data_IF_840289774856
#
_entry.id   IF_840289774856
#
_cell.length_a   1.000
_cell.length_b   1.000
_cell.length_c   1.000
_cell.angle_alpha   90.00
_cell.angle_beta   90.00
_cell.angle_gamma   90.00
#
_symmetry.space_group_name_H-M   'P 1'
#
loop_
_entity.id
_entity.type
_entity.pdbx_description
1 polymer ?
#
# COMPACT_ATOMS: atom_id res chain seq x y z
N UNK A 1 27.87 -7.06 -2.14
CA UNK A 1 26.79 -5.39 -1.89
C UNK A 1 25.44 -6.31 -1.61
N UNK A 2 24.90 -5.67 -0.31
CA UNK A 2 23.47 -5.87 0.12
C UNK A 2 22.56 -5.33 -0.87
N UNK A 3 21.82 -5.44 -1.31
CA UNK A 3 20.34 -5.00 -2.16
C UNK A 3 19.52 -4.89 -1.54
N UNK A 4 19.41 -3.62 -1.67
CA UNK A 4 17.85 -2.89 -1.24
C UNK A 4 16.14 -4.08 -0.85
N UNK A 5 16.07 -4.63 -1.68
CA UNK A 5 14.97 -5.95 -1.88
C UNK A 5 15.68 -6.55 -2.83
N UNK A 6 15.90 -7.89 -3.12
CA UNK A 6 16.54 -8.99 -4.10
C UNK A 6 15.31 -10.01 -4.38
N UNK A 7 14.74 -9.46 -5.48
CA UNK A 7 13.75 -10.37 -6.07
C UNK A 7 13.55 -10.95 -6.52
N UNK A 8 15.42 -11.44 -7.25
CA UNK A 8 15.34 -12.76 -7.97
C UNK A 8 15.32 -13.67 -6.77
N UNK A 9 16.57 -13.34 -5.66
CA UNK A 9 16.09 -14.59 -4.46
C UNK A 9 14.76 -14.53 -4.04
N UNK A 10 14.45 -13.63 -3.98
CA UNK A 10 12.95 -13.77 -3.42
C UNK A 10 11.94 -15.02 -3.97
N UNK A 11 11.91 -14.74 -5.51
CA UNK A 11 11.12 -15.49 -6.36
C UNK A 11 11.88 -16.87 -6.87
N UNK A 12 13.20 -17.06 -6.12
CA UNK A 12 13.98 -18.24 -6.39
C UNK A 12 13.54 -19.10 -5.32
N UNK A 13 12.81 -18.46 -4.44
CA UNK A 13 12.24 -19.96 -3.13
C UNK A 13 11.08 -20.59 -3.85
N UNK A 14 10.59 -19.94 -4.81
CA UNK A 14 8.89 -20.53 -5.29
C UNK A 14 9.77 -21.17 -6.43
N UNK A 15 10.58 -21.03 -6.97
CA UNK A 15 10.79 -20.93 -8.75
C UNK A 15 9.61 -22.12 -9.16
N UNK A 16 9.95 -23.57 -8.73
CA UNK A 16 9.21 -24.52 -9.51
C UNK A 16 7.74 -24.35 -9.45
N UNK A 17 7.47 -24.03 -8.66
CA UNK A 17 5.71 -23.57 -8.23
C UNK A 17 5.56 -22.58 -9.18
N UNK A 18 5.87 -21.36 -9.48
CA UNK A 18 5.67 -20.34 -10.31
C UNK A 18 6.26 -20.98 -11.74
N UNK A 19 6.97 -21.51 -11.98
CA UNK A 19 7.05 -22.10 -13.74
C UNK A 19 5.97 -23.24 -14.04
N UNK A 20 5.59 -24.20 -12.85
CA UNK A 20 4.28 -24.71 -12.96
C UNK A 20 2.82 -23.77 -13.48
N UNK A 21 2.85 -22.72 -12.40
CA UNK A 21 1.85 -22.06 -12.42
C UNK A 21 1.60 -20.99 -14.22
N UNK A 22 2.98 -21.01 -14.41
CA UNK A 22 3.53 -20.19 -15.71
C UNK A 22 2.74 -21.06 -17.03
N UNK A 23 3.59 -22.61 -17.26
CA UNK A 23 3.08 -23.55 -18.21
C UNK A 23 1.56 -23.83 -17.47
N UNK A 24 0.84 -24.23 -16.55
CA UNK A 24 -0.64 -24.29 -16.85
C UNK A 24 -1.64 -23.06 -17.61
N UNK A 25 -1.04 -21.75 -17.19
CA UNK A 25 -1.63 -20.32 -17.85
C UNK A 25 -1.77 -20.42 -19.46
N UNK A 26 -0.53 -21.07 -20.17
CA UNK A 26 0.09 -21.47 -21.37
C UNK A 26 -0.63 -22.08 -21.92
N UNK A 27 -0.83 -23.44 -20.98
CA UNK A 27 -0.77 -24.55 -21.81
C UNK A 27 -2.96 -24.54 -21.84
N UNK A 28 -3.39 -23.66 -20.80
CA UNK A 28 -4.80 -23.27 -20.65
C UNK A 28 -5.31 -22.66 -22.04
N UNK A 29 -4.94 -21.68 -22.79
CA UNK A 29 -4.85 -20.57 -23.86
C UNK A 29 -5.29 -19.54 -23.27
N UNK A 30 -5.97 -19.08 -22.04
CA UNK A 30 -7.09 -18.14 -21.35
C UNK A 30 -6.19 -17.34 -20.74
N UNK A 31 -6.27 -16.47 -20.99
CA UNK A 31 -5.44 -15.31 -20.41
C UNK A 31 -5.70 -13.56 -19.40
N UNK A 32 -7.12 -13.38 -19.71
CA UNK A 32 -8.52 -12.94 -19.02
C UNK A 32 -9.46 -12.92 -18.36
N UNK A 33 -9.59 -12.81 -17.29
CA UNK A 33 -10.95 -12.88 -16.55
C UNK A 33 -11.59 -14.30 -16.47
N UNK A 34 -10.52 -15.46 -16.55
CA UNK A 34 -10.75 -16.38 -15.98
C UNK A 34 -10.41 -17.51 -14.82
N UNK A 35 -10.38 -18.76 -14.73
CA UNK A 35 -10.15 -19.55 -13.38
C UNK A 35 -9.15 -18.65 -12.48
N UNK A 36 -8.07 -18.84 -13.01
CA UNK A 36 -6.53 -18.41 -12.27
C UNK A 36 -7.52 -16.88 -11.20
N UNK A 37 -7.27 -15.33 -12.06
CA UNK A 37 -8.11 -14.52 -11.43
C UNK A 37 -9.47 -14.97 -10.31
N UNK A 38 -10.66 -16.15 -10.91
CA UNK A 38 -11.23 -16.38 -9.68
C UNK A 38 -10.89 -16.70 -8.76
N UNK A 39 -9.72 -17.73 -8.62
CA UNK A 39 -9.13 -18.99 -7.39
C UNK A 39 -8.83 -17.39 -6.95
N UNK A 40 -7.65 -16.80 -6.92
CA UNK A 40 -7.04 -15.54 -6.65
C UNK A 40 -7.93 -14.60 -5.83
N UNK A 41 -8.77 -14.34 -6.16
CA UNK A 41 -9.71 -13.27 -5.70
C UNK A 41 -10.43 -13.60 -4.64
N UNK A 42 -10.90 -15.57 -4.23
CA UNK A 42 -11.76 -16.13 -3.40
C UNK A 42 -10.28 -16.38 -2.84
N UNK A 43 -9.25 -16.27 -2.85
CA UNK A 43 -8.07 -16.31 -2.14
C UNK A 43 -7.74 -15.59 -0.90
N UNK A 44 -7.77 -14.19 -1.95
CA UNK A 44 -7.69 -13.05 -1.07
C UNK A 44 -8.59 -12.61 -0.33
N UNK A 45 -9.83 -12.19 -0.97
CA UNK A 45 -10.86 -12.33 0.22
C UNK A 45 -11.52 -13.39 0.98
N UNK A 46 -11.13 -14.54 1.21
CA UNK A 46 -10.99 -15.22 2.47
C UNK A 46 -9.40 -15.18 3.37
N UNK A 47 -8.63 -14.34 2.93
CA UNK A 47 -7.18 -14.07 3.26
C UNK A 47 -7.62 -12.76 4.42
N UNK A 48 -8.43 -11.77 3.69
CA UNK A 48 -8.52 -10.31 4.60
C UNK A 48 -9.74 -10.95 5.33
N UNK A 49 -10.70 -12.32 5.05
CA UNK A 49 -11.85 -12.29 5.56
C UNK A 49 -13.41 -11.10 5.32
N UNK A 50 -13.03 -10.89 3.81
CA UNK A 50 -14.02 -9.77 2.86
C UNK A 50 -14.86 -10.38 2.23
N UNK A 51 -16.04 -10.08 1.95
CA UNK A 51 -17.11 -10.25 1.22
C UNK A 51 -16.88 -10.66 -0.30
N UNK A 52 -16.31 -9.68 -0.68
CA UNK A 52 -15.62 -9.49 -2.01
C UNK A 52 -14.47 -9.10 -2.17
N UNK A 53 -13.77 -9.18 -3.45
CA UNK A 53 -12.48 -8.88 -4.11
C UNK A 53 -12.46 -9.15 -5.38
N UNK A 54 -11.93 -8.23 -5.86
CA UNK A 54 -11.82 -7.86 -7.20
C UNK A 54 -10.45 -7.45 -7.92
N UNK A 55 -9.94 -8.12 -8.94
CA UNK A 55 -8.81 -7.96 -9.38
C UNK A 55 -8.85 -7.20 -10.42
N UNK A 56 -7.55 -6.24 -10.58
CA UNK A 56 -7.38 -5.16 -11.30
C UNK A 56 -6.00 -5.56 -11.79
N UNK A 57 -5.70 -4.17 -12.60
CA UNK A 57 -4.57 -3.92 -13.55
C UNK A 57 -3.90 -3.49 -12.28
N UNK A 58 -3.53 -3.11 -11.71
CA UNK A 58 -2.78 -1.83 -10.40
C UNK A 58 -3.12 -1.75 -9.68
N UNK A 59 -2.55 -1.28 -8.36
CA UNK A 59 -2.80 -0.08 -6.88
C UNK A 59 -3.56 1.09 -7.08
N UNK A 60 -2.94 1.94 -8.43
CA UNK A 60 -3.64 3.07 -8.76
C UNK A 60 -5.28 2.72 -9.06
N UNK A 61 -5.11 1.83 -9.73
CA UNK A 61 -6.40 1.58 -10.83
C UNK A 61 -7.46 1.00 -9.28
N UNK A 62 -7.03 0.22 -8.70
CA UNK A 62 -7.85 -0.20 -7.33
C UNK A 62 -8.67 1.23 -6.57
N UNK A 63 -7.30 1.99 -6.43
CA UNK A 63 -8.03 3.27 -5.77
C UNK A 63 -9.36 4.03 -6.66
N UNK A 64 -8.84 4.20 -7.98
CA UNK A 64 -9.22 5.22 -8.66
C UNK A 64 -10.99 4.42 -9.26
N UNK A 65 -11.01 3.33 -8.97
CA UNK A 65 -12.08 2.57 -9.13
C UNK A 65 -13.02 2.28 -7.97
N UNK A 66 -12.88 2.24 -6.90
CA UNK A 66 -13.41 2.52 -5.92
C UNK A 66 -13.61 4.36 -5.59
N UNK A 67 -13.18 5.23 -6.00
CA UNK A 67 -13.57 6.22 -5.88
C UNK A 67 -14.73 6.66 -7.40
N UNK A 68 -14.59 6.41 -8.31
CA UNK A 68 -15.51 6.01 -9.21
C UNK A 68 -16.48 5.56 -8.95
N UNK A 69 -16.63 4.23 -8.32
CA UNK A 69 -17.83 3.20 -8.13
C UNK A 69 -18.81 4.30 -7.15
N UNK A 70 -18.33 4.97 -6.00
CA UNK A 70 -18.83 5.63 -5.76
C UNK A 70 -19.72 6.98 -6.27
N UNK A 71 -18.86 7.36 -6.77
CA UNK A 71 -19.61 8.57 -7.92
C UNK A 71 -20.66 7.39 -8.59
N UNK A 72 -20.71 6.65 -9.25
CA UNK A 72 -21.47 5.84 -10.10
C UNK A 72 -22.93 5.33 -9.16
N UNK A 73 -22.51 5.32 -7.83
CA UNK A 73 -23.46 5.03 -6.92
C UNK A 73 -24.09 6.15 -6.09
N UNK A 74 -23.71 7.35 -6.92
CA UNK A 74 -24.33 8.82 -6.27
C UNK A 74 -23.84 9.46 -5.27
N UNK A 75 -23.08 8.09 -4.14
CA UNK A 75 -22.44 8.96 -3.08
C UNK A 75 -21.16 9.69 -3.27
N UNK A 76 -20.57 10.04 -4.38
CA UNK A 76 -20.25 11.42 -4.34
C UNK A 76 -20.20 11.80 -5.79
N UNK A 77 -19.98 12.89 -5.86
CA UNK A 77 -20.11 13.93 -6.87
C UNK A 77 -18.68 14.36 -7.61
N UNK A 78 -18.39 15.30 -8.45
CA UNK A 78 -17.13 16.37 -9.22
C UNK A 78 -17.40 17.14 -8.52
N UNK A 79 -15.66 17.71 -7.27
CA UNK A 79 -15.77 18.60 -6.44
C UNK A 79 -16.14 18.08 -5.34
N UNK A 80 -16.54 17.14 -5.00
CA UNK A 80 -16.64 16.41 -3.56
C UNK A 80 -15.18 15.71 -2.91
N UNK A 81 -14.82 16.36 -1.77
CA UNK A 81 -13.69 16.19 -0.52
C UNK A 81 -13.41 15.22 -0.21
N UNK A 82 -11.84 14.51 -0.93
CA UNK A 82 -11.79 13.30 0.43
C UNK A 82 -10.02 13.52 0.78
N UNK A 83 -10.69 13.39 2.20
CA UNK A 83 -9.15 13.21 3.23
C UNK A 83 -7.98 12.94 3.05
N UNK A 84 -6.84 12.86 2.82
CA UNK A 84 -5.83 12.20 2.79
C UNK A 84 -4.66 12.31 3.38
N UNK A 85 -3.50 11.64 3.88
CA UNK A 85 -2.36 12.15 4.73
C UNK A 85 -1.36 12.59 3.39
N UNK A 86 -0.77 13.90 3.98
CA UNK A 86 0.14 14.88 2.49
C UNK A 86 1.54 14.59 2.35
N UNK A 87 1.64 13.28 3.66
CA UNK A 87 3.24 12.30 3.03
C UNK A 87 3.39 11.15 2.14
N UNK A 88 1.68 10.87 2.03
CA UNK A 88 1.42 9.24 0.98
C UNK A 88 2.53 9.78 -0.23
N UNK A 89 2.40 8.59 -0.50
CA UNK A 89 2.62 8.55 -2.50
C UNK A 89 1.87 9.08 -2.78
N UNK A 90 2.33 9.46 -4.04
CA UNK A 90 1.53 10.58 -5.13
C UNK A 90 -0.09 9.67 -5.76
N UNK A 91 0.23 8.27 -5.56
CA UNK A 91 -0.92 7.30 -6.24
C UNK A 91 -1.97 7.63 -5.33
N UNK A 92 -2.32 7.88 -4.24
CA UNK A 92 -3.59 8.11 -3.66
C UNK A 92 -3.70 9.31 -3.79
N UNK A 93 -3.30 10.40 -3.61
CA UNK A 93 -3.50 11.45 -4.04
C UNK A 93 -4.39 11.73 -5.62
N UNK A 94 -3.45 11.13 -6.51
CA UNK A 94 -4.15 11.05 -8.33
C UNK A 94 -5.29 9.89 -8.24
N UNK A 95 -5.44 8.93 -7.95
CA UNK A 95 -6.71 8.36 -7.45
C UNK A 95 -7.78 9.71 -7.36
N UNK A 96 -7.40 10.52 -6.58
CA UNK A 96 -9.18 11.47 -6.12
C UNK A 96 -8.84 12.31 -7.25
N UNK A 97 -7.81 12.97 -7.32
CA UNK A 97 -8.09 14.22 -8.90
C UNK A 97 -8.03 13.47 -10.43
N UNK A 98 -7.54 12.29 -10.38
CA UNK A 98 -8.42 12.04 -11.51
C UNK A 98 -10.01 11.13 -11.60
N UNK A 99 -10.61 11.26 -10.48
CA UNK A 99 -12.05 11.04 -10.27
C UNK A 99 -12.80 12.54 -10.75
N UNK A 100 -11.80 14.04 -10.57
CA UNK A 100 -12.39 14.72 -10.37
C UNK A 100 -12.73 15.56 -9.11
N UNK A 101 -12.56 14.46 -7.87
CA UNK A 101 -12.60 14.39 -6.49
C UNK A 101 -11.17 15.70 -5.97
N UNK A 102 -11.69 16.39 -4.95
CA UNK A 102 -10.85 17.42 -3.88
C UNK A 102 -10.05 16.34 -3.07
N UNK A 103 -8.32 16.05 -3.25
CA UNK A 103 -8.00 15.82 -2.11
C UNK A 103 -7.55 16.84 -1.01
N UNK A 104 -8.07 16.28 -0.13
CA UNK A 104 -8.02 17.53 0.63
C UNK A 104 -6.55 17.02 2.17
N UNK A 105 -5.44 17.55 1.85
CA UNK A 105 -4.11 17.23 2.53
C UNK A 105 -4.51 16.89 4.35
N UNK A 106 -4.21 16.52 4.92
CA UNK A 106 -3.81 16.42 6.17
C UNK A 106 -2.40 15.86 7.19
N UNK A 107 -2.16 16.79 7.60
CA UNK A 107 -0.65 15.87 8.25
C UNK A 107 -0.37 14.50 8.74
N UNK A 108 0.70 14.22 8.72
CA UNK A 108 0.86 12.82 9.34
C UNK A 108 1.58 13.02 10.53
N UNK A 109 1.22 11.68 11.52
CA UNK A 109 2.28 11.94 13.06
C UNK A 109 3.32 11.39 12.78
N UNK A 110 4.45 12.26 13.30
CA UNK A 110 5.95 11.85 13.74
C UNK A 110 5.89 10.40 13.81
N UNK A 111 5.48 10.30 14.90
CA UNK A 111 5.69 8.55 15.50
C UNK A 111 5.39 7.54 14.91
N UNK A 112 4.06 7.28 13.94
CA UNK A 112 3.63 6.59 12.97
C UNK A 112 3.76 6.33 11.28
N UNK A 113 4.00 7.94 11.15
CA UNK A 113 4.45 8.60 9.30
C UNK A 113 2.64 8.21 8.83
N UNK A 114 1.94 8.35 9.67
CA UNK A 114 0.41 7.76 9.25
C UNK A 114 -0.28 9.01 9.58
N UNK A 115 -0.85 9.00 8.82
CA UNK A 115 -2.22 10.02 8.93
C UNK A 115 -2.89 10.36 10.21
N UNK A 116 -2.25 11.94 11.06
CA UNK A 116 -2.84 12.07 12.64
C UNK A 116 -4.31 11.97 12.32
N UNK A 117 -4.52 11.58 13.04
CA UNK A 117 -6.42 11.05 13.13
C UNK A 117 -6.85 12.49 13.55
N UNK A 118 -6.36 12.68 14.96
CA UNK A 118 -6.66 14.25 15.44
C UNK A 118 -6.78 15.08 14.71
N UNK A 119 -6.42 15.42 13.71
CA UNK A 119 -6.61 16.79 12.60
C UNK A 119 -7.24 16.38 11.58
N UNK A 120 -8.39 15.26 11.31
CA UNK A 120 -9.14 14.90 10.54
C UNK A 120 -10.39 16.09 10.66
N UNK A 121 -10.82 16.20 12.18
CA UNK A 121 -12.27 16.65 12.06
C UNK A 121 -11.85 17.85 12.05
N UNK A 122 -10.99 19.08 11.86
CA UNK A 122 -10.51 19.95 11.05
C UNK A 122 -10.71 20.01 9.94
N UNK A 123 -10.42 19.56 9.15
CA UNK A 123 -10.41 19.10 7.95
C UNK A 123 -11.95 18.91 6.95
N UNK A 124 -12.81 18.41 7.82
CA UNK A 124 -14.49 18.57 7.44
C UNK A 124 -14.81 19.36 7.18
N UNK A 125 -15.58 19.41 5.82
CA UNK A 125 -16.24 20.00 5.29
C UNK A 125 -18.03 19.52 4.78
N UNK A 126 -18.44 20.89 4.43
CA UNK A 126 -19.80 20.05 3.88
C UNK A 126 -19.72 18.89 2.73
N UNK A 127 -19.02 19.36 1.97
CA UNK A 127 -18.11 18.57 0.60
C UNK A 127 -17.61 16.94 0.82
N UNK A 128 -16.91 17.24 1.89
CA UNK A 128 -16.02 16.05 2.21
C UNK A 128 -16.96 14.54 2.53
N UNK A 129 -16.90 13.79 1.83
CA UNK A 129 -17.41 12.55 1.21
C UNK A 129 -16.64 11.20 1.79
N UNK A 130 -15.08 11.28 1.67
CA UNK A 130 -14.61 9.84 2.46
C UNK A 130 -13.00 10.47 3.03
N UNK A 131 -12.35 9.61 4.05
CA UNK A 131 -11.13 9.61 4.33
C UNK A 131 -10.20 8.57 3.93
N UNK A 132 -9.35 8.70 2.94
CA UNK A 132 -8.90 7.91 2.36
C UNK A 132 -7.40 7.75 3.03
N UNK A 133 -7.26 6.79 4.02
CA UNK A 133 -6.33 6.43 4.91
C UNK A 133 -5.13 5.81 4.15
N UNK A 134 -3.96 5.31 4.38
CA UNK A 134 -2.86 4.51 3.77
C UNK A 134 -2.07 4.47 5.24
N UNK A 135 -1.70 2.95 5.25
CA UNK A 135 -1.13 2.00 6.07
C UNK A 135 0.14 1.91 5.45
N UNK A 136 0.59 3.08 5.41
CA UNK A 136 2.54 3.48 5.25
C UNK A 136 3.35 2.68 5.88
N UNK A 137 3.99 1.61 5.18
CA UNK A 137 4.87 1.06 5.39
C UNK A 137 4.78 -0.18 5.94
N UNK A 138 3.12 -0.11 5.61
CA UNK A 138 2.81 -1.58 6.10
C UNK A 138 2.66 -1.60 7.82
N UNK A 139 1.98 -0.02 7.98
CA UNK A 139 1.85 -0.13 9.72
C UNK A 139 0.24 -0.02 9.29
N UNK A 140 -0.60 -0.55 10.28
CA UNK A 140 -2.10 0.29 10.34
C UNK A 140 -2.20 1.57 11.26
N UNK A 141 -3.06 1.93 9.72
CA UNK A 141 -3.58 3.53 10.26
C UNK A 141 -5.03 3.15 10.63
N UNK A 142 -5.63 3.27 12.00
CA UNK A 142 -6.76 2.87 12.24
C UNK A 142 -7.18 2.94 13.72
N UNK A 143 -8.62 3.55 14.31
CA UNK A 143 -8.55 3.73 15.44
C UNK A 143 -9.80 3.96 15.75
N UNK A 144 -10.54 3.65 16.73
CA UNK A 144 -12.02 3.98 16.89
C UNK A 144 -12.07 5.50 16.93
N UNK A 145 -10.89 6.41 17.34
CA UNK A 145 -11.59 7.85 16.88
C UNK A 145 -11.70 8.21 15.54
N UNK A 146 -11.20 6.85 14.52
CA UNK A 146 -11.19 7.35 12.79
C UNK A 146 -12.55 6.75 12.71
N UNK A 147 -13.26 5.67 13.55
CA UNK A 147 -14.61 5.03 13.05
C UNK A 147 -15.44 6.16 13.85
N UNK A 148 -15.83 6.42 14.97
CA UNK A 148 -16.57 7.73 15.64
C UNK A 148 -17.01 9.07 14.37
N UNK A 149 -15.38 9.62 14.17
CA UNK A 149 -15.12 10.31 13.05
C UNK A 149 -16.07 10.26 11.93
N UNK A 150 -15.78 8.79 11.34
CA UNK A 150 -16.66 8.91 10.13
C UNK A 150 -17.98 8.51 10.51
N UNK A 151 -18.57 7.67 11.14
CA UNK A 151 -19.38 7.63 11.37
C UNK A 151 -20.89 9.02 11.69
N UNK A 152 -19.79 10.05 12.65
CA UNK A 152 -20.56 11.50 13.01
C UNK A 152 -20.67 11.98 11.67
N UNK A 153 -19.73 11.62 10.69
CA UNK A 153 -20.07 12.76 9.44
C UNK A 153 -20.61 12.02 8.26
N UNK A 154 -20.68 11.17 8.55
CA UNK A 154 -21.17 10.37 7.60
C UNK A 154 -20.63 10.10 6.27
N UNK A 155 -19.18 9.75 6.48
CA UNK A 155 -18.00 9.72 5.82
C UNK A 155 -17.45 8.09 5.19
N UNK A 156 -17.25 8.06 4.44
CA UNK A 156 -16.50 6.49 3.86
C UNK A 156 -15.08 6.41 4.06
N UNK A 157 -14.36 5.03 4.91
CA UNK A 157 -12.88 5.03 4.91
C UNK A 157 -12.34 4.21 4.11
N UNK A 158 -11.52 4.68 2.72
CA UNK A 158 -11.01 4.16 1.80
C UNK A 158 -9.85 3.57 2.32
N UNK A 159 -9.43 2.62 2.31
CA UNK A 159 -7.97 2.27 2.50
C UNK A 159 -7.01 1.78 1.41
N UNK A 160 -5.86 2.63 1.56
CA UNK A 160 -5.10 2.31 0.91
C UNK A 160 -4.01 1.23 1.50
N UNK A 161 -4.37 -0.23 1.23
CA UNK A 161 -3.74 -1.12 1.71
C UNK A 161 -2.80 -1.53 0.27
N UNK A 162 -1.71 -0.88 -0.40
CA UNK A 162 -0.47 -1.18 -1.07
C UNK A 162 0.60 -2.07 -0.44
N UNK A 163 0.90 -1.12 0.97
CA UNK A 163 1.80 -1.98 1.84
C UNK A 163 1.86 -2.42 3.05
N UNK A 164 0.41 -2.93 3.44
CA UNK A 164 0.38 -3.73 4.67
C UNK A 164 -0.75 -4.65 4.16
N UNK A 165 -1.01 -5.62 3.38
CA UNK A 165 -1.57 -6.94 3.33
C UNK A 165 -1.01 -7.92 4.43
N UNK A 166 -2.22 -7.94 5.07
CA UNK A 166 -2.02 -9.27 6.51
C UNK A 166 -1.67 -8.56 8.01
N UNK A 167 -1.58 -7.03 7.25
CA UNK A 167 -1.31 -6.25 9.07
C UNK A 167 -2.63 -6.26 9.53
N UNK A 168 -2.95 -6.58 10.83
CA UNK A 168 -4.06 -6.63 12.12
C UNK A 168 -4.44 -5.69 12.45
N UNK A 169 -5.66 -4.98 12.62
CA UNK A 169 -6.24 -4.16 14.21
C UNK A 169 -7.35 -5.20 14.62
N UNK A 170 -7.41 -5.53 16.08
CA UNK A 170 -7.71 -5.95 16.77
C UNK A 170 -8.24 -7.61 16.30
N UNK A 171 -7.49 -8.58 15.48
CA UNK A 171 -7.85 -9.22 15.06
C UNK A 171 -8.07 -9.17 13.73
N UNK A 172 -9.01 -8.06 13.12
CA UNK A 172 -8.91 -7.77 11.60
C UNK A 172 -8.20 -7.30 10.93
N UNK A 173 -8.27 -7.90 9.19
CA UNK A 173 -6.81 -7.49 8.49
C UNK A 173 -7.56 -6.81 7.81
N UNK A 174 -6.76 -5.43 7.88
CA UNK A 174 -5.99 -4.69 6.58
C UNK A 174 -7.04 -4.90 4.90
N UNK A 175 -7.42 -3.91 4.29
CA UNK A 175 -8.68 -4.65 3.76
C UNK A 175 -9.47 -5.21 3.96
N UNK A 176 -10.36 -4.93 5.17
CA UNK A 176 -11.35 -5.20 5.68
C UNK A 176 -12.14 -4.65 6.78
N UNK A 177 -10.88 -3.85 7.27
CA UNK A 177 -11.58 -2.52 8.38
C UNK A 177 -12.41 -1.25 7.63
N UNK A 178 -12.23 -0.86 6.39
CA UNK A 178 -12.49 0.50 6.01
C UNK A 178 -14.14 -0.58 4.85
N UNK A 179 -14.92 0.72 4.28
CA UNK A 179 -15.72 0.42 3.55
C UNK A 179 -15.20 -0.44 3.01
N UNK A 180 -13.93 -0.08 1.70
CA UNK A 180 -13.21 -0.70 0.80
C UNK A 180 -11.54 -0.26 0.68
N UNK A 181 -10.99 -1.05 0.58
CA UNK A 181 -9.44 -1.39 0.57
C UNK A 181 -8.50 -1.75 -1.12
N UNK A 182 -8.11 -0.60 -1.49
CA UNK A 182 -7.27 -1.14 -2.39
C UNK A 182 -5.81 -1.56 -2.65
N UNK A 183 -5.57 -2.62 -3.04
CA UNK A 183 -4.36 -3.04 -3.00
C UNK A 183 -3.13 -3.00 -4.23
N UNK A 184 -1.99 -2.80 -4.21
CA UNK A 184 -0.49 -3.16 -5.51
C UNK A 184 -0.23 -4.25 -5.16
N UNK A 185 0.11 -5.29 -6.02
CA UNK A 185 0.83 -6.36 -6.10
C UNK A 185 2.22 -5.55 -7.06
N UNK A 186 2.31 -4.31 -7.32
CA UNK A 186 4.26 -4.69 -7.77
C UNK A 186 5.11 -5.05 -7.36
N UNK A 187 5.86 -5.75 -7.93
CA UNK A 187 6.79 -6.93 -7.59
C UNK A 187 7.36 -6.73 -6.39
N UNK A 188 7.75 -5.26 -5.81
CA UNK A 188 8.37 -5.04 -4.68
C UNK A 188 7.67 -5.08 -3.31
N UNK A 189 6.39 -5.36 -3.50
CA UNK A 189 5.09 -5.35 -2.71
C UNK A 189 5.04 -6.68 -1.95
N UNK A 190 5.12 -7.08 -0.67
CA UNK A 190 4.90 -7.87 0.33
C UNK A 190 4.40 -9.16 -0.55
N UNK A 191 3.46 -8.92 -0.80
CA UNK A 191 2.76 -10.21 -1.89
C UNK A 191 2.89 -8.92 -3.20
N UNK A 192 4.27 -9.44 -4.08
CA UNK A 192 4.28 -8.95 -5.75
C UNK A 192 4.51 -10.04 -6.49
N UNK A 193 3.56 -9.43 -7.61
CA UNK A 193 3.27 -10.13 -8.85
C UNK A 193 4.40 -10.53 -9.80
N UNK A 194 4.71 -10.80 -10.62
CA UNK A 194 5.90 -10.65 -11.65
C UNK A 194 5.20 -9.28 -12.86
N UNK A 195 4.56 -8.46 -12.25
CA UNK A 195 4.23 -7.40 -13.02
C UNK A 195 3.44 -6.50 -12.51
N UNK A 196 2.92 -5.34 -13.19
CA UNK A 196 1.63 -4.98 -12.30
C UNK A 196 0.59 -5.62 -12.06
N UNK A 197 -0.16 -5.59 -10.95
CA UNK A 197 -1.09 -6.05 -10.82
C UNK A 197 -2.06 -5.32 -9.18
N UNK A 198 -2.94 -5.63 -9.06
CA UNK A 198 -3.90 -5.17 -8.00
C UNK A 198 -4.75 -5.85 -7.64
N UNK A 199 -5.70 -5.34 -6.21
CA UNK A 199 -7.03 -5.50 -6.04
C UNK A 199 -8.06 -4.71 -5.69
N UNK A 200 -9.69 -4.36 -5.44
CA UNK A 200 -10.46 -3.84 -4.25
C UNK A 200 -10.62 -5.20 -3.48
N UNK A 201 -10.54 -4.85 -2.29
CA UNK A 201 -11.98 -5.41 -1.13
C UNK A 201 -12.56 -4.67 -0.64
N UNK A 202 -14.03 -4.99 -0.36
CA UNK A 202 -15.53 -4.66 -0.03
C UNK A 202 -16.20 -5.77 0.24
N UNK A 203 -17.05 -5.02 1.44
CA UNK A 203 -18.12 -6.08 1.67
C UNK A 203 -19.64 -5.33 1.51
N UNK A 204 -19.18 -4.44 0.96
CA UNK A 204 -20.46 -3.58 -0.52
C UNK A 204 -20.84 -4.23 -1.53
N UNK A 205 -21.75 -5.43 -1.89
CA UNK A 205 -22.17 -6.12 -2.98
C UNK A 205 -22.17 -5.07 -4.40
N UNK A 206 -22.97 -3.75 -4.43
CA UNK A 206 -23.39 -2.81 -4.98
C UNK A 206 -21.92 -2.21 -5.40
N UNK A 207 -21.22 -1.68 -4.82
CA UNK A 207 -19.82 -1.32 -5.41
C UNK A 207 -18.82 -2.01 -6.08
N UNK A 208 -18.69 -3.39 -5.49
CA UNK A 208 -18.14 -4.85 -6.28
C UNK A 208 -18.20 -4.70 -7.33
N UNK A 209 -19.94 -4.77 -7.68
CA UNK A 209 -20.42 -5.37 -8.71
C UNK A 209 -20.23 -4.07 -10.30
N UNK A 210 -20.00 -3.20 -9.12
CA UNK A 210 -20.10 -1.40 -10.19
C UNK A 210 -18.70 -1.55 -10.74
N UNK A 211 -17.54 -1.70 -9.81
CA UNK A 211 -16.40 -1.69 -9.77
C UNK A 211 -15.79 -3.31 -10.85
N UNK A 212 -15.75 -4.03 -10.38
CA UNK A 212 -16.28 -5.72 -11.39
C UNK A 212 -16.84 -4.80 -12.84
N UNK A 213 -17.76 -3.82 -13.41
CA UNK A 213 -17.72 -3.17 -14.64
C UNK A 213 -17.52 -1.92 -15.27
N UNK A 214 -16.89 -0.91 -14.37
CA UNK A 214 -16.29 -0.24 -14.45
C UNK A 214 -14.77 -0.78 -14.95
N UNK A 215 -13.69 -1.62 -14.56
CA UNK A 215 -12.70 -2.45 -14.37
C UNK A 215 -12.77 -2.64 -16.15
N UNK A 216 -13.60 -3.14 -16.69
CA UNK A 216 -14.16 -3.50 -17.69
C UNK A 216 -14.98 -2.96 -19.03
N UNK A 217 -14.60 -1.93 -19.34
CA UNK A 217 -14.65 -0.71 -19.69
C UNK A 217 -16.49 -0.48 -19.91
N UNK A 218 -16.57 -0.68 -18.30
CA UNK A 218 -17.71 0.04 -17.70
C UNK A 218 -18.78 -1.14 -18.13
N UNK A 219 -18.70 -2.65 -18.94
CA UNK A 219 -19.98 -3.17 -19.11
C UNK A 219 -19.74 -4.32 -17.92
N UNK A 220 -21.43 -4.14 -18.02
CA UNK A 220 -22.22 -5.40 -17.07
C UNK A 220 -22.20 -6.91 -18.07
N UNK A 221 -22.43 -6.82 -19.35
CA UNK A 221 -22.95 -7.75 -20.15
C UNK A 221 -22.07 -7.33 -21.30
N UNK A 222 -21.53 -8.31 -22.24
CA UNK A 222 -20.86 -8.12 -23.14
C UNK A 222 -21.21 -7.30 -24.75
N UNK A 223 -20.65 -6.39 -25.04
CA UNK A 223 -21.19 -5.06 -25.71
C UNK A 223 -22.26 -4.17 -25.48
N UNK A 224 -22.39 -4.30 -23.84
CA UNK A 224 -23.27 -3.14 -23.36
C UNK A 224 -22.85 -2.29 -22.21
N UNK A 225 -22.14 -1.16 -22.48
CA UNK A 225 -21.27 -0.34 -21.37
C UNK A 225 -22.01 0.55 -20.69
N UNK A 226 -22.78 0.21 -19.96
CA UNK A 226 -23.34 0.72 -18.77
C UNK A 226 -22.58 2.15 -18.30
N UNK A 227 -21.51 2.05 -17.95
CA UNK A 227 -20.75 3.46 -17.37
C UNK A 227 -19.47 3.65 -18.42
N UNK A 228 -18.77 5.13 -18.07
CA UNK A 228 -17.68 4.93 -18.82
C UNK A 228 -16.39 4.33 -18.14
N UNK A 229 -15.95 3.52 -18.06
CA UNK A 229 -15.26 2.78 -17.80
C UNK A 229 -14.06 2.43 -18.05
N UNK A 230 -13.12 1.72 -17.92
CA UNK A 230 -10.93 1.66 -17.80
C UNK A 230 -10.96 0.13 -18.14
N UNK A 231 -10.04 0.13 -18.76
CA UNK A 231 -9.61 -1.33 -19.54
C UNK A 231 -8.47 -1.58 -17.96
N UNK A 232 -8.83 -2.27 -16.75
CA UNK A 232 -8.02 -2.36 -15.40
C UNK A 232 -8.25 -3.86 -15.19
N UNK A 233 -7.87 -4.84 -15.76
CA UNK A 233 -8.25 -6.12 -15.29
C UNK A 233 -6.72 -6.92 -15.22
N UNK A 234 -6.66 -7.93 -14.13
CA UNK A 234 -5.92 -8.69 -14.20
C UNK A 234 -5.62 -9.60 -14.78
N UNK A 235 -4.26 -10.26 -15.28
CA UNK A 235 -3.85 -10.76 -16.33
C UNK A 235 -3.36 -12.48 -15.37
N UNK A 236 -4.88 -13.76 -16.21
CA UNK A 236 -4.53 -14.86 -15.59
C UNK A 236 -2.98 -15.15 -14.73
N UNK A 237 -2.11 -14.82 -15.23
CA UNK A 237 -0.55 -14.97 -14.96
C UNK A 237 -0.16 -15.00 -14.14
N UNK A 238 -0.70 -13.51 -13.77
CA UNK A 238 0.09 -12.70 -12.63
C UNK A 238 -1.16 -13.69 -11.28
N UNK A 239 -2.39 -13.49 -11.30
CA UNK A 239 -2.84 -14.29 -10.72
C UNK A 239 -2.45 -15.92 -10.19
N UNK A 240 -2.25 -15.75 -10.78
CA UNK A 240 -1.54 -17.46 -11.14
C UNK A 240 0.03 -17.41 -10.06
N UNK A 241 0.83 -16.65 -10.60
CA UNK A 241 1.63 -16.15 -9.38
C UNK A 241 1.54 -15.89 -8.12
N UNK A 242 0.53 -14.70 -8.21
CA UNK A 242 -0.02 -14.51 -6.69
C UNK A 242 -0.66 -15.38 -5.81
N UNK A 243 -1.01 -16.44 -6.39
CA UNK A 243 -1.86 -17.42 -5.47
C UNK A 243 -0.79 -18.33 -5.40
N UNK A 244 0.42 -18.33 -5.86
CA UNK A 244 1.68 -19.17 -5.21
C UNK A 244 2.41 -18.67 -4.52
N UNK A 245 2.12 -17.38 -4.55
CA UNK A 245 3.14 -16.72 -3.16
C UNK A 245 2.33 -16.27 -2.08
N UNK A 246 0.92 -16.34 -2.06
CA UNK A 246 -0.33 -15.64 -1.03
C UNK A 246 -0.17 -16.88 0.15
N UNK A 247 0.42 -18.60 -0.25
CA UNK A 247 0.36 -18.71 0.90
C UNK A 247 1.77 -19.03 1.67
N UNK A 248 2.63 -18.28 1.34
CA UNK A 248 3.73 -18.08 2.16
C UNK A 248 4.00 -16.82 2.92
N UNK A 249 2.80 -15.93 2.43
CA UNK A 249 2.82 -14.50 3.31
C UNK A 249 2.88 -14.62 4.64
N UNK A 250 2.19 -15.02 5.23
CA UNK A 250 2.06 -14.89 6.37
C UNK A 250 3.95 -15.67 7.34
N UNK A 251 4.57 -16.39 7.11
CA UNK A 251 6.48 -17.12 7.07
C UNK A 251 6.99 -15.70 6.97
N UNK A 252 6.67 -15.11 5.48
CA UNK A 252 7.47 -14.06 5.00
C UNK A 252 7.41 -12.75 6.07
N UNK A 253 6.39 -12.37 6.78
CA UNK A 253 5.59 -11.56 7.40
C UNK A 253 6.50 -11.81 8.73
N UNK A 254 6.46 -13.00 8.94
CA UNK A 254 7.57 -13.26 10.21
C UNK A 254 8.59 -12.42 10.35
N UNK A 255 9.07 -13.12 9.39
CA UNK A 255 10.64 -12.72 9.10
C UNK A 255 11.15 -11.49 9.15
N UNK A 256 10.35 -10.93 8.80
CA UNK A 256 10.20 -9.28 8.30
C UNK A 256 10.76 -8.18 9.88
N UNK A 257 9.32 -9.06 10.75
CA UNK A 257 9.17 -8.31 12.14
C UNK A 257 10.70 -8.82 12.80
N UNK A 258 10.85 -10.12 12.56
CA UNK A 258 12.05 -10.46 13.78
C UNK A 258 13.60 -9.35 13.14
N UNK A 259 13.61 -9.42 11.84
CA UNK A 259 14.82 -8.13 11.16
C UNK A 259 14.40 -6.51 12.06
N UNK A 260 13.03 -6.66 11.69
CA UNK A 260 13.21 -5.32 12.45
C UNK A 260 13.21 -5.08 13.91
N UNK A 261 12.75 -5.96 14.68
CA UNK A 261 12.54 -5.74 16.07
C UNK A 261 14.35 -5.85 15.94
N UNK A 262 15.21 -7.01 15.61
CA UNK A 262 16.70 -6.71 15.59
C UNK A 262 17.37 -5.52 15.56
N UNK A 263 16.92 -5.03 14.42
CA UNK A 263 17.27 -3.25 14.33
C UNK A 263 17.11 -2.79 15.54
N UNK A 264 15.92 -2.75 15.80
CA UNK A 264 15.45 -1.73 16.59
C UNK A 264 16.31 -1.84 17.98
N UNK A 265 16.88 -3.42 18.28
CA UNK A 265 17.32 -3.87 19.75
C UNK A 265 18.86 -3.53 19.53
N UNK A 266 19.44 -3.72 17.98
CA UNK A 266 21.03 -4.00 18.15
C UNK A 266 21.49 -2.61 17.55
N UNK A 267 20.66 -1.49 16.79
CA UNK A 267 20.90 -0.22 16.46
C UNK A 267 21.41 0.72 17.71
N UNK A 268 22.38 1.08 17.77
CA UNK A 268 22.49 2.13 19.16
C UNK A 268 23.13 3.59 18.49
N UNK A 269 22.90 4.03 17.74
CA UNK A 269 23.26 5.18 16.56
C UNK A 269 22.70 6.23 17.04
N UNK A 270 22.95 6.83 17.88
CA UNK A 270 21.84 8.31 19.00
C UNK A 270 21.78 9.50 17.63
N UNK A 271 22.46 9.57 16.23
CA UNK A 271 21.85 10.16 15.57
C UNK A 271 20.88 9.68 14.29
N UNK A 272 20.97 8.39 14.84
CA UNK A 272 18.85 7.55 13.87
C UNK A 272 18.10 7.60 14.54
N UNK A 273 17.02 7.78 14.33
CA UNK A 273 15.86 7.79 15.00
C UNK A 273 15.50 6.67 14.48
N UNK A 274 15.02 5.81 15.19
CA UNK A 274 14.36 4.45 14.77
C UNK A 274 13.02 4.34 14.89
N UNK A 275 12.42 3.75 13.53
CA UNK A 275 10.57 3.46 13.72
C UNK A 275 10.09 2.64 15.71
N UNK A 276 9.20 3.93 15.96
CA UNK A 276 8.86 2.89 16.77
C UNK A 276 7.93 1.61 16.69
N UNK A 277 8.58 0.57 17.54
CA UNK A 277 7.87 -0.78 17.59
C UNK A 277 6.40 -0.44 18.00
N UNK A 278 4.95 -1.28 16.71
CA UNK A 278 4.11 -1.46 17.75
C UNK A 278 3.49 -2.27 19.11
N UNK A 279 2.85 -1.88 19.75
CA UNK A 279 2.67 -2.74 20.79
C UNK A 279 2.35 -3.84 20.70
N UNK A 280 1.18 -4.28 19.40
CA UNK A 280 1.01 -5.04 19.01
C UNK A 280 1.38 -5.70 17.58
N UNK A 281 2.53 -6.39 17.32
CA UNK A 281 3.12 -6.79 16.60
C UNK A 281 2.63 -7.30 14.93
N UNK A 282 1.17 -7.79 15.68
CA UNK A 282 0.69 -8.21 13.92
C UNK A 282 0.41 -6.55 13.54
N UNK A 283 0.24 -5.49 14.01
CA UNK A 283 -0.09 -4.17 13.28
C UNK A 283 0.78 -3.78 12.42
N UNK A 284 1.75 -4.25 12.39
CA UNK A 284 3.09 -4.03 11.16
C UNK A 284 3.58 -5.34 10.56
N UNK A 285 2.98 -4.88 9.74
CA UNK A 285 4.11 -6.19 8.14
C UNK A 285 5.13 -5.99 7.49
N UNK A 286 5.78 -4.60 8.34
CA UNK A 286 7.52 -4.17 7.89
C UNK A 286 7.32 -4.28 6.33
N UNK A 287 6.74 -3.54 5.47
CA UNK A 287 7.12 -3.45 4.00
C UNK A 287 8.21 -2.70 4.08
N UNK A 288 8.22 -1.20 4.55
CA UNK A 288 9.52 -0.80 4.63
C UNK A 288 9.80 -0.90 6.38
N UNK A 289 11.55 -0.78 6.14
CA UNK A 289 11.99 -0.10 7.70
C UNK A 289 12.63 0.95 7.45
N UNK A 290 12.00 1.89 7.87
CA UNK A 290 12.02 3.17 7.73
C UNK A 290 12.93 4.22 9.10
N UNK A 291 14.08 4.59 8.76
CA UNK A 291 14.84 5.49 10.03
C UNK A 291 14.64 6.63 9.56
N UNK A 292 14.91 8.02 10.40
CA UNK A 292 14.76 9.19 10.35
C UNK A 292 16.67 9.87 10.71
N UNK A 293 16.72 10.63 10.03
CA UNK A 293 18.47 11.53 10.13
C UNK A 293 17.89 12.89 9.30
N UNK A 294 18.69 13.71 10.08
CA UNK A 294 19.00 15.20 9.63
C UNK A 294 20.12 14.97 8.38
N UNK A 295 21.23 13.97 8.66
CA UNK A 295 21.81 14.12 7.57
C UNK A 295 21.98 13.16 6.50
N UNK A 296 20.79 12.48 5.84
CA UNK A 296 20.45 11.74 5.03
C UNK A 296 21.20 11.06 3.99
N UNK A 297 21.92 12.82 3.56
CA UNK A 297 22.54 12.28 2.10
C UNK A 297 23.84 11.75 2.43
N UNK A 298 24.38 11.79 3.40
CA UNK A 298 26.28 11.39 4.19
C UNK A 298 25.21 10.20 4.52
N UNK A 299 24.80 9.90 5.72
CA UNK A 299 24.25 8.54 5.93
C UNK A 299 24.36 7.39 4.51
N UNK A 300 23.50 7.77 3.90
CA UNK A 300 23.41 6.94 2.68
C UNK A 300 24.01 6.91 1.68
N UNK A 301 25.12 7.59 1.79
CA UNK A 301 26.54 7.59 0.78
C UNK A 301 27.80 6.52 1.58
N UNK A 302 27.43 6.71 2.44
CA UNK A 302 28.33 6.14 3.72
C UNK A 302 27.75 4.72 3.54
N UNK A 303 26.33 4.24 4.02
CA UNK A 303 25.86 2.95 3.39
C UNK A 303 26.12 2.50 2.29
N UNK A 304 26.16 3.44 1.10
CA UNK A 304 25.99 2.77 -0.33
C UNK A 304 27.86 1.97 -0.17
N UNK A 305 29.23 3.58 -0.21
CA UNK A 305 30.64 2.98 0.08
C UNK A 305 30.98 2.08 0.70
N UNK A 306 30.17 1.43 2.02
CA UNK A 306 30.03 0.16 2.52
C UNK A 306 28.93 -1.18 2.11
N UNK A 307 28.88 -0.80 0.83
CA UNK A 307 28.18 -1.89 -0.36
C UNK A 307 26.62 -1.93 0.51
N UNK A 308 25.68 -1.32 1.02
CA UNK A 308 24.51 -1.42 1.57
C UNK A 308 23.75 -0.54 0.62
N UNK A 309 22.95 -0.76 -0.49
CA UNK A 309 21.15 0.00 -0.68
C UNK A 309 20.59 0.51 0.10
N UNK A 310 20.18 1.49 -0.36
CA UNK A 310 19.12 2.08 0.53
C UNK A 310 18.30 2.66 -0.38
N UNK A 311 16.98 3.33 -0.32
CA UNK A 311 15.86 3.97 -0.50
C UNK A 311 15.01 5.13 0.10
N UNK A 312 14.88 6.46 -0.76
CA UNK A 312 13.76 7.04 0.47
C UNK A 312 12.26 7.06 -0.42
N UNK A 313 12.06 6.95 0.60
CA UNK A 313 10.28 7.25 0.61
C UNK A 313 9.20 8.17 1.36
N UNK A 314 9.28 9.04 0.91
CA UNK A 314 9.49 9.46 -0.55
C UNK A 314 10.07 10.91 -0.42
N UNK A 315 11.33 11.42 -1.41
CA UNK A 315 12.42 12.06 -1.41
C UNK A 315 10.92 13.76 -1.28
N UNK A 316 10.10 13.72 -2.14
CA UNK A 316 8.98 14.68 -2.51
C UNK A 316 7.81 14.36 -1.67
N UNK A 317 7.38 15.66 -1.25
CA UNK A 317 5.90 14.98 -0.54
C UNK A 317 5.04 15.23 -1.53
N UNK A 318 3.34 15.24 -1.88
CA UNK A 318 2.40 15.12 -2.80
C UNK A 318 2.32 16.89 -3.37
N UNK A 319 2.41 17.63 -1.98
CA UNK A 319 2.17 19.22 -2.44
C UNK A 319 3.06 19.97 -2.64
N UNK A 320 4.34 19.39 -3.06
CA UNK A 320 5.91 19.99 -3.61
C UNK A 320 6.06 19.28 -5.16
N UNK A 321 5.24 18.11 -5.38
CA UNK A 321 5.42 17.87 -6.74
C UNK A 321 5.07 19.05 -7.49
N UNK A 322 5.82 19.18 -8.92
CA UNK A 322 5.29 19.95 -10.12
C UNK A 322 4.00 19.35 -10.77
N UNK A 323 3.66 18.57 -10.63
CA UNK A 323 2.21 17.86 -11.30
C UNK A 323 1.05 18.50 -10.06
N UNK A 324 1.33 18.84 -8.91
CA UNK A 324 0.37 19.86 -8.10
C UNK A 324 0.83 20.86 -7.55
N UNK A 325 1.67 22.37 -8.83
CA UNK A 325 1.76 23.16 -8.78
C UNK A 325 1.46 24.37 -8.01
N UNK A 326 -0.21 23.88 -8.04
CA UNK A 326 -1.58 25.05 -7.34
C UNK A 326 -1.24 24.55 -5.55
N UNK A 327 -0.27 23.45 -4.89
CA UNK A 327 -0.12 23.67 -3.99
C UNK A 327 0.95 24.04 -3.57
N UNK A 328 2.17 24.36 -4.48
CA UNK A 328 3.01 24.42 -4.02
C UNK A 328 3.35 26.06 -3.15
N UNK A 329 2.61 26.96 -2.65
CA UNK A 329 3.13 27.97 -1.68
C UNK A 329 2.24 27.02 -0.02
N UNK A 330 1.48 25.84 -0.27
CA UNK A 330 1.13 24.77 0.92
C UNK A 330 2.18 24.48 1.62
N UNK A 331 1.92 24.69 3.03
CA UNK A 331 2.63 24.18 3.86
C UNK A 331 2.35 23.29 4.59
N UNK A 332 2.82 22.07 4.72
CA UNK A 332 2.66 20.66 6.00
C UNK A 332 3.74 20.32 6.26
N UNK A 333 3.99 20.93 7.66
CA UNK A 333 5.52 21.32 7.94
C UNK A 333 5.89 19.89 8.25
N UNK A 334 5.26 18.53 9.09
CA UNK A 334 5.53 17.46 9.73
C UNK A 334 5.84 16.25 8.17
N UNK A 335 5.30 16.46 7.04
CA UNK A 335 5.40 16.12 5.95
C UNK A 335 7.06 16.53 5.38
N UNK A 336 6.82 17.63 5.13
CA UNK A 336 8.43 18.52 5.03
C UNK A 336 9.32 17.31 5.83
N UNK A 337 9.05 17.63 6.92
CA UNK A 337 10.47 17.19 7.74
C UNK A 337 10.63 15.82 7.65
N UNK A 338 9.48 14.64 7.26
CA UNK A 338 9.66 13.08 7.18
C UNK A 338 10.00 13.41 6.05
N UNK A 339 9.85 14.07 4.41
CA UNK A 339 10.39 13.84 3.56
C UNK A 339 11.87 14.54 3.05
N UNK A 340 12.14 14.98 4.17
CA UNK A 340 13.66 15.16 3.90
C UNK A 340 14.86 14.23 5.37
N UNK A 341 13.87 13.58 6.19
CA UNK A 341 14.69 13.30 6.90
C UNK A 341 14.88 11.46 6.94
N UNK A 342 13.60 10.94 6.38
CA UNK A 342 13.47 9.33 6.07
C UNK A 342 14.45 8.18 4.99
N UNK A 343 14.82 7.72 5.51
CA UNK A 343 15.59 6.61 4.61
C UNK A 343 15.12 5.32 4.97
N UNK A 344 15.03 4.23 3.83
CA UNK A 344 14.63 3.11 4.37
C UNK A 344 15.92 2.01 4.05
N UNK A 345 15.90 1.24 4.89
CA UNK A 345 17.08 0.45 5.34
C UNK A 345 16.12 -0.76 4.38
N UNK A 346 17.77 -2.22 4.05
CA UNK A 346 17.18 -3.56 3.41
C UNK A 346 15.90 -4.12 4.31
N UNK A 347 15.10 -4.59 4.21
CA UNK A 347 14.92 -5.62 4.43
C UNK A 347 13.53 -6.53 3.87
N UNK A 348 14.09 -7.76 4.03
CA UNK A 348 13.33 -8.56 3.38
C UNK A 348 12.96 -10.61 3.80
N UNK A 349 12.32 -11.00 3.41
CA UNK A 349 12.24 -12.78 3.81
C UNK A 349 13.49 -13.37 3.34
N UNK A 350 14.49 -13.01 2.55
CA UNK A 350 15.79 -13.92 2.42
C UNK A 350 16.69 -12.91 2.20
N UNK A 351 17.00 -11.96 3.67
CA UNK A 351 18.10 -11.56 4.23
C UNK A 351 18.63 -12.43 5.01
N UNK A 352 20.13 -12.87 4.74
CA UNK A 352 21.18 -13.43 5.32
C UNK A 352 21.53 -12.73 6.82
N UNK A 353 21.69 -13.71 8.07
CA UNK A 353 21.95 -13.34 9.35
C UNK A 353 22.88 -11.92 8.79
N UNK A 354 24.42 -12.63 8.69
CA UNK A 354 25.55 -12.39 7.95
C UNK A 354 25.42 -10.61 7.30
N UNK A 355 24.05 -10.42 6.55
CA UNK A 355 23.89 -9.08 5.87
C UNK A 355 23.37 -8.16 7.03
N UNK A 356 22.33 -8.85 7.86
CA UNK A 356 21.70 -8.25 8.58
C UNK A 356 22.85 -7.79 9.77
N UNK A 357 23.31 -8.43 10.45
CA UNK A 357 24.76 -8.24 11.27
C UNK A 357 25.45 -6.97 10.85
N UNK A 358 26.00 -6.94 9.51
CA UNK A 358 26.81 -5.73 8.50
C UNK A 358 26.21 -4.41 8.94
N UNK A 359 24.97 -4.79 8.23
CA UNK A 359 24.19 -3.22 8.53
C UNK A 359 24.08 -2.39 9.75
N UNK A 360 24.18 -3.19 10.82
CA UNK A 360 24.20 -3.15 12.33
C UNK A 360 25.11 -2.73 12.42
N UNK A 361 26.13 -2.97 12.18
CA UNK A 361 27.48 -2.54 12.27
C UNK A 361 27.76 -1.50 11.97
N UNK A 362 27.80 -1.09 10.40
CA UNK A 362 27.90 -0.16 10.05
C UNK A 362 26.82 1.04 10.05
N UNK A 363 26.02 0.88 10.62
CA UNK A 363 25.59 1.99 11.30
C UNK A 363 25.85 2.24 12.50
N UNK A 364 25.93 1.92 13.48
CA UNK A 364 26.05 1.90 14.54
C UNK A 364 27.99 2.52 14.92
N UNK A 365 29.02 2.69 13.62
CA UNK A 365 30.13 2.89 13.11
C UNK A 365 30.14 4.31 12.44
N UNK A 366 29.13 4.63 12.33
CA UNK A 366 28.34 6.32 11.70
C UNK A 366 28.40 7.25 12.55
#
# INVERSE_FOLDING_TARGET
MIKFLDLQKINEQYSQELKAAANDVIDSGWYLLGERVNNFENQLKNYCASKNAIAVGNGLDALRLILRGYIEMGIMKTGDEVIVPSNTYIASVLAISDNNLKPILVEPSYDSYNLDISKIEAAITKRTKAILIVHLYGQVCWSKQLEEIALKHNLKIIEDNAQAIGAEWNGIKTGNLGDAAGFSFYPGKNLGALGDSGAVTTNDDELSITIRALANYGSHKKYKNKYQGLNSRMDEIQAAFLSVKLKYIDDEKQIRRQIAERYNREIKNDKILLPNLPINPKEHVWHLYVIRIKDRENLQNYLSNNGVQTLIHYPIPPHKQDAYSEWAESSYPISEDLHNDVLSLPIGPVMEDDEIRKIIKILNEY
#
